data_IF_631289386196
#
_entry.id   IF_631289386196
#
_cell.length_a   1.000
_cell.length_b   1.000
_cell.length_c   1.000
_cell.angle_alpha   90.00
_cell.angle_beta   90.00
_cell.angle_gamma   90.00
#
_symmetry.space_group_name_H-M   'P 1'
#
loop_
_entity.id
_entity.type
_entity.pdbx_description
1 polymer ?
#
# COMPACT_ATOMS: atom_id res chain seq x y z
N UNK A 1 0.77 7.32 8.20
CA UNK A 1 1.78 8.05 8.96
C UNK A 1 0.57 7.97 10.20
N UNK A 2 1.41 7.97 11.72
CA UNK A 2 1.10 8.45 12.79
C UNK A 2 1.02 9.87 12.78
N UNK A 3 -0.30 10.35 12.72
CA UNK A 3 0.26 11.82 12.74
C UNK A 3 0.10 12.65 14.18
N UNK A 4 0.41 11.86 15.22
CA UNK A 4 0.46 12.65 16.46
C UNK A 4 1.75 12.68 16.63
N UNK A 5 2.69 11.85 16.07
CA UNK A 5 4.19 11.59 16.59
C UNK A 5 5.12 11.23 15.05
N UNK A 6 4.61 11.01 14.10
CA UNK A 6 5.22 11.47 12.88
C UNK A 6 5.90 9.95 12.43
N UNK A 7 5.87 9.10 13.00
CA UNK A 7 6.08 7.30 12.60
C UNK A 7 5.07 6.23 11.47
N UNK A 8 6.03 6.53 10.34
CA UNK A 8 5.89 5.88 9.67
C UNK A 8 6.06 4.33 9.26
N UNK A 9 4.79 3.48 9.51
CA UNK A 9 5.11 2.03 9.44
C UNK A 9 5.08 1.37 7.82
N UNK A 10 5.98 0.60 7.58
CA UNK A 10 6.10 -0.09 6.12
C UNK A 10 4.97 -1.51 6.30
N UNK A 11 3.63 -1.51 5.41
CA UNK A 11 3.44 -2.44 5.23
C UNK A 11 3.63 -3.93 4.32
N UNK A 12 3.98 -3.13 3.64
CA UNK A 12 4.75 -4.44 2.71
C UNK A 12 6.13 -3.48 1.89
N UNK A 13 6.27 -4.91 1.51
CA UNK A 13 8.07 -4.85 0.85
C UNK A 13 8.01 -5.53 -0.35
N UNK A 14 8.92 -5.17 -1.15
CA UNK A 14 9.39 -5.96 -2.74
C UNK A 14 8.60 -5.60 -3.60
N UNK A 15 7.81 -4.47 -3.62
CA UNK A 15 7.21 -4.05 -4.88
C UNK A 15 8.67 -2.94 -6.00
N UNK A 16 8.64 -3.18 -7.04
CA UNK A 16 9.71 -3.23 -7.78
C UNK A 16 9.03 -2.29 -8.76
N UNK A 17 9.28 -0.64 -8.53
CA UNK A 17 9.34 0.27 -9.57
C UNK A 17 7.64 0.82 -9.25
N UNK A 18 7.35 1.06 -8.02
CA UNK A 18 5.72 1.70 -7.62
C UNK A 18 5.25 2.89 -8.34
N UNK A 19 4.14 3.11 -8.83
CA UNK A 19 4.23 4.63 -9.07
C UNK A 19 3.12 5.30 -8.66
N UNK A 20 2.34 4.30 -8.46
CA UNK A 20 0.64 4.87 -7.70
C UNK A 20 0.16 4.11 -6.78
N UNK A 21 -0.48 4.77 -5.67
CA UNK A 21 -1.70 3.81 -4.93
C UNK A 21 -3.01 4.56 -4.67
N UNK A 22 -3.74 3.84 -4.93
CA UNK A 22 -5.35 3.88 -4.35
C UNK A 22 -5.96 2.93 -3.42
N UNK A 23 -6.35 3.83 -2.38
CA UNK A 23 -7.17 3.11 -1.38
C UNK A 23 -8.81 3.04 -1.69
N UNK A 24 -9.65 2.01 -1.93
CA UNK A 24 -10.96 1.65 -1.57
C UNK A 24 -11.38 1.79 -0.48
N UNK A 25 -13.24 1.72 -0.10
CA UNK A 25 -13.73 2.52 0.68
C UNK A 25 -13.52 1.32 1.75
N UNK A 26 -13.62 -0.24 1.26
CA UNK A 26 -13.51 -0.78 2.06
C UNK A 26 -11.78 -1.86 2.52
N UNK A 27 -11.04 -0.20 2.53
CA UNK A 27 -9.90 -0.69 2.88
C UNK A 27 -8.81 -1.44 2.29
N UNK A 28 -8.98 -1.92 0.95
CA UNK A 28 -8.36 -2.50 0.04
C UNK A 28 -7.10 -1.12 -0.53
N UNK A 29 -5.70 -1.57 -0.79
CA UNK A 29 -5.08 -0.94 -1.30
C UNK A 29 -4.33 -1.12 -2.39
N UNK A 30 -4.25 -0.38 -3.54
CA UNK A 30 -4.51 -1.07 -5.30
C UNK A 30 -3.16 -0.10 -5.22
N UNK A 31 -1.76 -0.75 -6.24
CA UNK A 31 -0.53 -0.11 -6.52
C UNK A 31 -0.50 -0.58 -7.86
N UNK A 32 0.05 0.25 -8.48
CA UNK A 32 0.38 -0.14 -9.76
C UNK A 32 1.91 0.12 -10.06
N UNK A 33 2.29 -0.98 -10.50
CA UNK A 33 3.50 -1.81 -10.61
C UNK A 33 4.24 -1.57 -11.94
N UNK A 34 4.95 -0.81 -12.45
CA UNK A 34 5.36 -0.40 -13.66
C UNK A 34 6.73 -1.53 -14.28
N UNK A 35 7.18 -2.63 -13.59
CA UNK A 35 7.97 -3.64 -13.48
C UNK A 35 7.79 -4.85 -12.43
N UNK A 36 6.74 -6.19 -12.66
CA UNK A 36 6.15 -6.64 -14.27
C UNK A 36 5.28 -6.08 -14.55
N UNK A 37 4.79 -4.70 -14.62
CA UNK A 37 3.95 -3.96 -15.59
C UNK A 37 2.12 -4.89 -14.90
N UNK A 38 2.36 -4.81 -13.77
CA UNK A 38 0.76 -5.68 -13.29
C UNK A 38 0.33 -4.42 -12.01
N UNK A 39 -0.81 -4.80 -11.57
CA UNK A 39 -2.07 -4.13 -10.33
C UNK A 39 -1.68 -5.09 -9.14
N UNK A 40 -1.01 -4.38 -7.72
CA UNK A 40 -1.12 -5.35 -7.13
C UNK A 40 -2.21 -4.57 -5.91
N UNK A 41 -3.00 -5.66 -5.58
CA UNK A 41 -4.08 -5.65 -4.46
C UNK A 41 -3.57 -6.04 -3.25
N UNK A 42 -3.52 -5.63 -1.91
CA UNK A 42 -3.63 -6.01 -0.57
C UNK A 42 -4.94 -5.66 0.30
N UNK A 43 -5.41 -6.99 0.42
CA UNK A 43 -6.32 -6.17 1.73
C UNK A 43 -5.64 -6.34 3.42
N UNK A 44 -5.54 -4.81 3.66
CA UNK A 44 -5.19 -4.48 5.12
C UNK A 44 -5.84 -5.26 6.37
N UNK A 45 -5.11 -6.48 6.99
CA UNK A 45 -5.82 -7.03 7.94
C UNK A 45 -6.27 -5.79 8.95
N UNK A 46 -7.47 -5.40 9.70
CA UNK A 46 -7.81 -5.02 10.89
C UNK A 46 -6.67 -4.62 11.69
N UNK A 47 -6.13 -3.44 11.62
CA UNK A 47 -4.97 -3.40 12.91
C UNK A 47 -5.64 -3.37 14.09
N UNK A 48 -5.51 -4.82 14.45
CA UNK A 48 -5.81 -4.54 16.33
C UNK A 48 -5.63 -4.00 17.33
#
# INVERSE_FOLDING_TARGET
MDMTNGKANTFIKGIENPHSLAISDEGTVYISQMHPNQIIQISLPDQA
#
